data_IF_351272246262
#
_entry.id   IF_351272246262
#
_cell.length_a   1.000
_cell.length_b   1.000
_cell.length_c   1.000
_cell.angle_alpha   90.00
_cell.angle_beta   90.00
_cell.angle_gamma   90.00
#
_symmetry.space_group_name_H-M   'P 1'
#
loop_
_entity.id
_entity.type
_entity.pdbx_description
1 polymer ?
#
# COMPACT_ATOMS: atom_id res chain seq x y z
N UNK A 1 7.06 -8.41 -12.37
CA UNK A 1 7.50 -8.83 -10.88
C UNK A 1 6.14 -8.12 -10.27
N UNK A 2 5.51 -7.59 -10.91
CA UNK A 2 3.97 -7.12 -9.86
C UNK A 2 3.14 -8.85 -9.60
N UNK A 3 3.30 -9.47 -10.25
CA UNK A 3 2.06 -10.57 -10.14
C UNK A 3 2.82 -11.38 -9.19
N UNK A 4 4.11 -12.19 -8.66
CA UNK A 4 4.95 -11.94 -7.71
C UNK A 4 4.99 -11.32 -6.76
N UNK A 5 5.09 -10.13 -6.52
CA UNK A 5 4.56 -9.13 -5.30
C UNK A 5 3.11 -9.60 -4.93
N UNK A 6 2.41 -9.65 -5.69
CA UNK A 6 0.80 -9.68 -4.92
C UNK A 6 0.46 -11.26 -4.46
N UNK A 7 1.56 -12.30 -4.89
CA UNK A 7 1.30 -13.54 -4.65
C UNK A 7 2.17 -13.61 -3.54
N UNK A 8 2.83 -12.62 -2.98
CA UNK A 8 3.85 -13.04 -1.78
C UNK A 8 2.86 -12.18 -1.16
N UNK A 9 2.59 -11.48 -1.10
CA UNK A 9 1.47 -10.32 -0.05
C UNK A 9 0.18 -11.26 0.18
N UNK A 10 -0.37 -11.83 -0.93
CA UNK A 10 -1.33 -12.72 -0.28
C UNK A 10 -0.94 -13.65 0.72
N UNK A 11 0.13 -14.51 0.52
CA UNK A 11 0.40 -15.40 1.29
C UNK A 11 0.82 -14.85 2.96
N UNK A 12 1.76 -13.84 3.09
CA UNK A 12 2.02 -12.98 3.76
C UNK A 12 0.55 -12.61 4.78
N UNK A 13 -0.72 -12.43 4.18
CA UNK A 13 -1.19 -11.15 5.18
C UNK A 13 -2.41 -11.53 4.20
N UNK A 14 -3.32 -12.77 4.63
CA UNK A 14 -4.38 -13.52 3.65
C UNK A 14 -5.78 -12.63 3.93
N UNK A 15 -5.70 -11.94 5.10
CA UNK A 15 -7.03 -11.18 5.76
C UNK A 15 -7.22 -9.90 5.45
N UNK A 16 -6.16 -8.91 4.84
CA UNK A 16 -5.52 -7.69 4.10
C UNK A 16 -6.57 -8.03 3.06
N UNK A 17 -6.75 -6.51 2.61
CA UNK A 17 -7.31 -5.68 0.88
C UNK A 17 -6.04 -5.46 0.89
N UNK A 18 -5.74 -6.24 -0.69
CA UNK A 18 -4.70 -6.01 -1.47
C UNK A 18 -5.20 -5.32 -2.99
N UNK A 19 -4.61 -4.35 -3.47
CA UNK A 19 -4.89 -4.01 -4.78
C UNK A 19 -3.42 -3.96 -5.34
N UNK A 20 -3.28 -4.64 -6.93
CA UNK A 20 -2.25 -4.25 -7.40
C UNK A 20 -2.32 -3.12 -8.43
N UNK A 21 -1.19 -3.23 -8.88
CA UNK A 21 -0.89 -1.88 -9.76
C UNK A 21 -1.93 -1.39 -10.58
N UNK A 22 -2.40 -2.29 -11.48
CA UNK A 22 -3.69 -2.01 -12.54
C UNK A 22 -5.11 -1.63 -12.15
N UNK A 23 -5.56 -2.07 -10.73
CA UNK A 23 -6.32 -2.02 -9.84
C UNK A 23 -6.41 -0.53 -9.25
N UNK A 24 -5.40 0.11 -8.94
CA UNK A 24 -4.72 1.37 -8.25
C UNK A 24 -4.85 2.19 -9.53
N UNK A 25 -4.27 1.84 -10.94
CA UNK A 25 -4.80 2.65 -11.75
C UNK A 25 -6.33 3.16 -12.19
N UNK A 26 -7.07 2.44 -12.02
CA UNK A 26 -8.44 2.71 -12.30
C UNK A 26 -8.85 3.15 -11.17
N UNK A 27 -8.67 3.95 -10.52
CA UNK A 27 -9.35 4.43 -9.19
C UNK A 27 -8.88 6.00 -8.87
N UNK A 28 -9.35 6.95 -8.60
CA UNK A 28 -8.98 8.49 -7.87
C UNK A 28 -7.69 8.19 -6.93
N UNK A 29 -7.09 8.91 -7.30
CA UNK A 29 -5.57 9.04 -6.84
C UNK A 29 -5.82 9.92 -5.44
N UNK A 30 -6.70 10.79 -5.49
CA UNK A 30 -7.21 11.85 -4.37
C UNK A 30 -6.60 12.99 -5.39
N UNK A 31 -6.07 13.96 -4.37
CA UNK A 31 -5.58 15.46 -4.55
C UNK A 31 -3.93 15.42 -5.48
N UNK A 32 -3.20 14.00 -5.74
CA UNK A 32 -2.12 13.97 -6.41
C UNK A 32 -2.17 13.07 -7.14
N UNK A 33 -1.97 13.50 -8.74
CA UNK A 33 -1.50 11.82 -9.37
C UNK A 33 -1.04 10.77 -8.79
N UNK A 34 -0.19 10.82 -8.75
CA UNK A 34 1.10 10.45 -7.55
C UNK A 34 0.73 9.32 -6.74
N UNK A 35 -0.20 9.27 -5.83
CA UNK A 35 -0.18 8.98 -4.96
C UNK A 35 -0.51 7.43 -5.21
N UNK A 36 -1.15 6.83 -5.89
CA UNK A 36 -1.48 5.99 -6.59
C UNK A 36 -0.27 5.29 -7.80
N UNK A 37 0.82 5.72 -7.90
CA UNK A 37 2.16 5.19 -8.34
C UNK A 37 2.89 3.42 -7.73
N UNK A 38 2.10 3.58 -7.14
CA UNK A 38 2.85 2.51 -6.51
C UNK A 38 2.92 1.07 -7.42
N UNK A 39 3.55 0.10 -6.55
CA UNK A 39 3.58 -1.04 -7.32
C UNK A 39 2.31 -2.01 -6.55
N UNK A 40 1.42 -2.10 -5.21
CA UNK A 40 0.76 -2.59 -4.66
C UNK A 40 0.08 -1.41 -3.43
N UNK A 41 -0.99 -1.52 -3.41
CA UNK A 41 -1.71 -0.93 -1.95
C UNK A 41 -2.00 -2.34 -1.17
N UNK A 42 -1.57 -1.92 0.16
CA UNK A 42 -2.41 -2.99 1.06
C UNK A 42 -3.03 -2.43 2.40
N UNK A 43 -4.36 -2.66 2.87
CA UNK A 43 -5.11 -2.30 3.99
C UNK A 43 -5.48 -2.93 5.14
N UNK A 44 -4.75 -3.03 5.57
CA UNK A 44 -4.67 -3.64 7.12
C UNK A 44 -6.05 -3.18 7.58
N UNK A 45 -6.49 -4.10 8.67
CA UNK A 45 -7.65 -4.02 9.58
C UNK A 45 -7.27 -3.67 11.00
N UNK A 46 -6.00 -4.06 11.08
CA UNK A 46 -5.86 -3.99 12.65
C UNK A 46 -4.03 -3.38 12.74
N UNK A 47 -3.58 -3.49 13.80
CA UNK A 47 -2.32 -3.02 14.02
C UNK A 47 -1.18 -4.12 13.86
N UNK A 48 -1.44 -5.05 14.11
CA UNK A 48 -1.07 -6.68 13.96
C UNK A 48 -0.86 -6.70 12.14
N UNK A 49 -1.77 -6.46 11.53
CA UNK A 49 -1.83 -6.35 10.01
C UNK A 49 -0.52 -5.60 9.45
N UNK A 50 -0.78 -4.19 9.75
CA UNK A 50 0.13 -2.88 9.62
C UNK A 50 1.88 -3.42 10.40
N UNK A 51 1.96 -4.29 11.35
CA UNK A 51 2.96 -4.66 11.87
C UNK A 51 3.95 -5.96 10.97
N UNK A 52 2.82 -6.61 10.04
CA UNK A 52 3.44 -7.49 9.40
C UNK A 52 3.79 -7.20 8.02
N UNK A 53 2.51 -5.78 7.31
CA UNK A 53 2.85 -5.40 6.41
C UNK A 53 4.82 -4.93 6.08
N UNK A 54 4.69 -4.01 7.99
CA UNK A 54 5.91 -3.71 8.41
C UNK A 54 7.35 -4.58 7.94
N UNK A 55 7.17 -5.28 8.62
CA UNK A 55 8.18 -6.72 8.79
C UNK A 55 8.44 -7.22 7.40
N UNK A 56 7.30 -7.27 6.55
CA UNK A 56 7.52 -8.24 5.02
C UNK A 56 8.24 -7.52 3.75
N UNK A 57 7.59 -5.77 3.82
CA UNK A 57 9.12 -4.76 3.79
C UNK A 57 10.22 -4.71 4.13
N UNK A 58 10.63 -4.66 5.24
CA UNK A 58 11.91 -4.29 5.80
C UNK A 58 12.46 -6.18 5.29
N UNK A 59 11.80 -6.98 5.03
CA UNK A 59 12.71 -8.28 4.74
C UNK A 59 13.37 -8.49 3.73
N UNK A 60 12.21 -7.28 2.73
CA UNK A 60 13.20 -7.35 1.04
C UNK A 60 13.36 -6.11 0.52
N UNK A 61 13.16 -5.50 1.60
CA UNK A 61 14.17 -4.22 0.56
C UNK A 61 12.85 -3.09 0.41
N UNK A 62 11.51 -3.25 0.41
CA UNK A 62 11.20 -2.38 -0.01
C UNK A 62 10.09 -1.04 0.39
N UNK A 63 10.29 -0.14 -0.28
CA UNK A 63 10.23 1.22 0.50
C UNK A 63 8.42 0.90 0.75
N UNK A 64 7.78 1.71 1.73
CA UNK A 64 6.66 1.89 2.27
C UNK A 64 6.12 2.96 2.23
N UNK A 65 5.09 3.33 2.05
CA UNK A 65 4.43 4.65 2.21
C UNK A 65 2.89 4.84 2.71
N UNK A 66 2.91 5.03 4.09
CA UNK A 66 1.81 5.29 4.89
C UNK A 66 0.74 6.19 3.96
N UNK A 67 -0.68 5.83 4.31
CA UNK A 67 -1.32 6.75 3.42
C UNK A 67 -2.74 6.65 4.71
N UNK A 68 -3.35 8.22 4.84
CA UNK A 68 -4.78 8.38 5.24
C UNK A 68 -5.54 8.98 4.24
N UNK A 69 -5.98 10.07 4.29
CA UNK A 69 -7.01 10.67 3.74
C UNK A 69 -6.50 10.92 2.40
N UNK A 70 -5.51 11.14 2.01
CA UNK A 70 -4.56 11.77 1.06
C UNK A 70 -4.86 13.36 0.32
N UNK A 71 -5.18 13.98 1.32
CA UNK A 71 -5.44 14.88 1.03
C UNK A 71 -4.00 15.99 1.49
N UNK A 72 -3.03 15.83 1.76
CA UNK A 72 -2.01 16.46 1.94
C UNK A 72 -1.27 16.85 1.06
N UNK A 73 -1.04 18.16 0.92
CA UNK A 73 -0.49 19.46 -0.38
C UNK A 73 0.88 18.81 -0.25
N UNK A 74 1.79 18.20 0.91
CA UNK A 74 2.92 18.53 0.96
C UNK A 74 3.84 17.03 0.09
N UNK A 75 3.00 16.54 -0.74
CA UNK A 75 3.72 15.18 -1.40
C UNK A 75 3.71 14.05 -0.33
N UNK A 76 3.49 13.95 0.71
CA UNK A 76 3.48 13.24 1.59
C UNK A 76 2.79 11.32 1.35
N UNK A 77 1.93 11.58 0.11
CA UNK A 77 0.98 10.33 -0.07
C UNK A 77 1.86 9.90 -1.31
N UNK A 78 2.30 11.09 -2.16
CA UNK A 78 3.18 10.85 -3.75
C UNK A 78 4.28 8.99 -3.19
N UNK A 79 3.72 8.32 -4.41
CA UNK A 79 4.23 6.93 -4.51
C UNK A 79 4.85 6.92 -5.97
N UNK A 80 5.54 5.52 -6.16
CA UNK A 80 6.16 5.48 -7.08
C UNK A 80 6.73 3.49 -7.92
N UNK A 81 6.86 3.41 -8.87
CA UNK A 81 6.86 1.59 -8.71
C UNK A 81 7.91 1.50 -8.04
N UNK A 82 7.41 0.23 -7.59
CA UNK A 82 8.29 -0.71 -6.57
C UNK A 82 8.05 -0.15 -5.50
N UNK A 83 7.16 0.46 -5.26
CA UNK A 83 7.22 0.92 -3.19
C UNK A 83 5.55 0.41 -3.52
N UNK A 84 5.18 0.10 -2.16
CA UNK A 84 3.73 -0.32 -1.00
C UNK A 84 3.65 0.72 -0.79
N UNK A 85 2.01 0.76 -0.77
CA UNK A 85 0.67 1.63 0.26
C UNK A 85 0.66 1.22 1.03
N UNK A 86 0.75 1.81 2.51
CA UNK A 86 0.13 1.04 3.99
C UNK A 86 -1.10 2.36 3.82
N UNK A 87 -2.39 1.71 3.52
CA UNK A 87 -3.80 2.52 3.81
C UNK A 87 -4.22 2.14 4.62
N UNK A 88 -4.19 2.83 6.05
CA UNK A 88 -4.84 3.45 7.38
C UNK A 88 -6.36 3.27 7.60
N UNK A 89 -6.80 3.25 6.36
CA UNK A 89 -8.16 3.72 5.95
C UNK A 89 -9.17 2.45 6.88
N UNK A 90 -8.65 1.06 6.72
CA UNK A 90 -8.84 -0.05 7.47
C UNK A 90 -8.78 -0.09 8.68
N UNK A 91 -7.93 0.01 9.41
CA UNK A 91 -7.68 0.36 11.02
C UNK A 91 -8.88 0.85 12.01
N UNK A 92 -9.01 0.02 12.87
CA UNK A 92 -10.24 0.79 13.68
C UNK A 92 -9.33 1.13 14.73
N UNK A 93 -9.84 2.57 15.35
CA UNK A 93 -9.58 3.30 16.49
C UNK A 93 -9.20 2.60 17.73
#
# INVERSE_FOLDING_TARGET
MSASLIAALRAALPSTTIWDAAELASRDPGFDARNFGASALVRPRDVEGVAALVRFCAERGISLVAQGGRTGLAGGAATSQGQIICDLGGVAP
#
